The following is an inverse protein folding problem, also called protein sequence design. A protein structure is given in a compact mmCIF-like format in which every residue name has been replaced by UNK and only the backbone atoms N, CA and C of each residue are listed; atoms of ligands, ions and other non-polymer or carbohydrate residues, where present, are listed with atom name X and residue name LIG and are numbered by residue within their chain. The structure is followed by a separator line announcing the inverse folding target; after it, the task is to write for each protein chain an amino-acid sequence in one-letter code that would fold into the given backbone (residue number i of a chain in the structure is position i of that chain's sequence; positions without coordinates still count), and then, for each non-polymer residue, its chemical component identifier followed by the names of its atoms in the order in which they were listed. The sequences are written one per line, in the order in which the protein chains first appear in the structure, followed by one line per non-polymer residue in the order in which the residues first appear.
data_IF_667356202922
#
_entry.id   IF_667356202922
#
_cell.length_a   1.000
_cell.length_b   1.000
_cell.length_c   1.000
_cell.angle_alpha   90.00
_cell.angle_beta   90.00
_cell.angle_gamma   90.00
#
_symmetry.space_group_name_H-M   'P 1'
#
loop_
_entity.id
_entity.type
_entity.pdbx_description
1 polymer ?
#
# COMPACT_ATOMS: atom_id res chain seq x y z
N UNK A 1 -20.31 -5.28 11.17
CA UNK A 1 -19.28 -4.80 12.02
C UNK A 1 -17.81 -4.95 10.65
N UNK A 2 -17.39 -3.48 10.11
CA UNK A 2 -15.95 -3.42 9.38
C UNK A 2 -14.98 -2.97 10.11
N UNK A 3 -13.97 -3.96 9.95
CA UNK A 3 -12.67 -3.84 10.73
C UNK A 3 -11.88 -3.69 9.63
N UNK A 4 -11.40 -1.85 10.08
CA UNK A 4 -10.00 -1.91 8.92
C UNK A 4 -8.60 -1.58 9.47
N UNK A 5 -8.24 -2.35 9.08
CA UNK A 5 -6.50 -2.08 9.25
C UNK A 5 -5.66 -0.54 8.52
N UNK A 6 -4.74 -0.05 9.10
CA UNK A 6 -4.18 0.94 8.48
C UNK A 6 -4.88 2.09 7.87
N UNK A 7 -6.30 2.39 9.00
CA UNK A 7 -7.40 3.53 9.22
C UNK A 7 -6.86 5.10 9.05
N UNK A 8 -5.72 5.07 9.39
CA UNK A 8 -5.27 6.35 9.50
C UNK A 8 -4.19 6.56 8.39
N UNK A 9 -3.97 5.80 7.60
CA UNK A 9 -3.47 6.19 6.57
C UNK A 9 -3.70 6.72 5.10
N UNK A 10 -4.14 6.80 3.93
CA UNK A 10 -4.61 8.04 3.24
C UNK A 10 -5.73 7.16 2.33
N UNK A 11 -5.48 5.28 2.11
CA UNK A 11 -6.67 4.52 1.86
C UNK A 11 -7.41 4.30 2.62
N UNK A 12 -6.91 3.74 3.89
CA UNK A 12 -7.76 3.43 5.25
C UNK A 12 -8.84 4.33 5.46
N UNK A 13 -8.12 5.34 5.18
CA UNK A 13 -9.01 6.40 5.63
C UNK A 13 -9.82 7.11 5.21
N UNK A 14 -10.22 6.88 3.80
CA UNK A 14 -10.94 7.04 2.66
C UNK A 14 -12.27 6.38 3.24
N UNK A 15 -11.82 4.53 2.92
CA UNK A 15 -12.56 3.48 3.64
C UNK A 15 -13.16 3.71 4.51
N UNK A 16 -12.60 3.96 5.22
CA UNK A 16 -13.41 4.97 7.09
C UNK A 16 -14.92 5.37 6.88
N UNK A 17 -13.88 6.61 6.29
CA UNK A 17 -14.59 7.53 5.79
C UNK A 17 -16.42 7.23 4.96
N UNK A 18 -16.10 6.09 4.08
CA UNK A 18 -17.39 6.00 3.42
C UNK A 18 -17.92 4.87 3.60
N UNK A 19 -17.47 3.58 4.67
CA UNK A 19 -18.31 3.40 5.46
C UNK A 19 -19.06 3.88 6.41
N UNK A 20 -18.65 4.56 7.29
CA UNK A 20 -19.19 5.57 8.23
C UNK A 20 -20.22 6.52 7.55
N UNK A 21 -20.61 6.90 6.45
CA UNK A 21 -21.03 7.73 5.72
C UNK A 21 -22.85 6.80 5.35
N UNK A 22 -22.01 5.78 5.16
CA UNK A 22 -23.22 4.77 4.64
C UNK A 22 -24.11 4.03 6.03
N UNK A 23 -23.16 4.79 7.16
CA UNK A 23 -23.98 3.98 8.49
C UNK A 23 -23.88 2.61 8.83
N UNK A 24 -22.13 2.09 8.29
CA UNK A 24 -21.94 0.98 8.78
C UNK A 24 -21.46 0.65 10.06
N UNK A 25 -21.52 -0.12 10.46
CA UNK A 25 -20.45 -0.07 12.00
C UNK A 25 -19.21 -0.45 11.38
N UNK A 26 -18.57 0.51 12.08
CA UNK A 26 -16.67 0.23 11.45
C UNK A 26 -16.03 0.53 12.51
N UNK A 27 -14.64 -0.52 13.22
CA UNK A 27 -13.78 -0.45 13.69
C UNK A 27 -12.41 -0.58 13.26
N UNK A 28 -12.19 0.81 13.72
CA UNK A 28 -10.46 1.44 13.21
C UNK A 28 -9.53 1.16 13.63
N UNK A 29 -8.55 -0.04 13.03
CA UNK A 29 -7.15 -0.59 13.71
C UNK A 29 -6.29 0.18 14.03
N UNK A 30 -5.29 0.74 15.05
CA UNK A 30 -3.99 1.52 14.85
C UNK A 30 -2.89 1.21 16.16
N UNK A 31 -2.28 1.64 16.53
CA UNK A 31 -1.10 1.72 17.87
C UNK A 31 -1.13 2.82 18.17
N UNK A 32 -2.09 4.24 17.43
CA UNK A 32 -1.85 5.25 18.36
C UNK A 32 -3.33 5.30 18.49
N UNK A 33 -4.14 5.60 20.31
CA UNK A 33 -5.34 6.03 19.98
C UNK A 33 -5.53 7.48 19.95
N UNK A 34 -4.77 8.16 19.75
CA UNK A 34 -4.95 9.77 19.08
C UNK A 34 -5.18 10.11 18.42
N UNK A 35 -4.51 9.30 17.29
CA UNK A 35 -4.94 9.05 15.95
C UNK A 35 -6.25 8.73 15.55
N UNK A 36 -6.75 7.61 16.11
CA UNK A 36 -8.06 7.11 15.84
C UNK A 36 -9.12 8.02 16.49
N UNK A 37 -8.89 8.68 17.56
CA UNK A 37 -10.01 10.08 18.18
C UNK A 37 -10.77 10.31 17.14
N UNK A 38 -10.30 10.76 15.59
CA UNK A 38 -11.03 11.67 14.91
C UNK A 38 -12.40 10.90 14.42
N UNK A 39 -12.14 9.49 14.43
CA UNK A 39 -13.19 8.26 13.92
C UNK A 39 -13.81 7.81 14.89
N UNK A 40 -13.81 8.27 16.07
CA UNK A 40 -14.21 7.59 17.03
C UNK A 40 -15.76 8.84 17.13
N UNK A 41 -15.31 9.83 17.13
CA UNK A 41 -15.78 11.14 17.08
C UNK A 41 -17.16 11.28 15.52
N UNK A 42 -16.51 10.16 15.16
CA UNK A 42 -17.66 9.94 13.79
C UNK A 42 -18.29 8.54 14.01
N UNK A 43 -18.12 7.86 15.36
CA UNK A 43 -18.97 6.25 15.48
C UNK A 43 -18.15 5.53 15.14
N UNK A 44 -17.16 5.59 14.84
CA UNK A 44 -16.17 4.00 14.34
C UNK A 44 -15.71 3.56 15.86
N UNK A 45 -15.91 2.23 16.13
CA UNK A 45 -15.26 1.82 16.98
C UNK A 45 -13.80 1.46 17.56
N UNK A 46 -12.95 2.29 18.01
CA UNK A 46 -11.17 1.75 17.86
C UNK A 46 -10.67 0.78 18.64
N UNK A 47 -9.80 0.27 17.87
CA UNK A 47 -9.05 -1.26 17.91
C UNK A 47 -7.57 -0.58 18.74
N UNK A 48 -7.09 -0.54 19.62
CA UNK A 48 -5.16 0.40 20.00
C UNK A 48 -4.72 -1.60 19.78
N UNK A 49 -3.96 -2.08 18.87
CA UNK A 49 -3.28 -3.05 18.71
C UNK A 49 -2.20 -2.64 17.56
N UNK A 50 -0.91 -4.00 17.76
CA UNK A 50 -0.06 -3.80 16.77
C UNK A 50 -0.73 -4.80 15.17
N UNK A 51 -0.66 -5.24 14.22
CA UNK A 51 -1.24 -5.95 13.31
C UNK A 51 0.19 -6.89 13.84
N UNK A 52 1.27 -6.98 14.02
CA UNK A 52 2.72 -7.80 14.24
C UNK A 52 2.19 -8.88 15.53
N UNK A 53 0.78 -8.16 16.08
CA UNK A 53 0.44 -9.33 17.21
C UNK A 53 -1.36 -10.04 16.98
N UNK A 54 -0.61 -11.37 16.78
CA UNK A 54 -1.80 -12.42 16.37
C UNK A 54 -2.90 -12.37 17.06
N UNK A 55 -2.75 -12.21 18.19
CA UNK A 55 -3.84 -11.97 19.44
C UNK A 55 -5.08 -10.86 19.02
N UNK A 56 -3.84 -9.40 19.05
CA UNK A 56 -4.29 -8.39 19.02
C UNK A 56 -5.39 -8.20 17.47
N UNK A 57 -5.07 -8.76 16.71
CA UNK A 57 -5.46 -9.15 15.25
C UNK A 57 -6.79 -9.90 15.52
N UNK A 58 -6.57 -11.05 16.00
CA UNK A 58 -7.67 -12.20 16.05
C UNK A 58 -8.79 -11.35 17.13
N UNK A 59 -8.69 -9.96 17.88
CA UNK A 59 -9.75 -9.70 18.58
C UNK A 59 -10.32 -8.81 17.73
N UNK A 60 -9.48 -7.85 17.24
CA UNK A 60 -9.78 -7.14 16.07
C UNK A 60 -10.90 -7.15 15.14
N UNK A 61 -10.74 -8.66 14.61
CA UNK A 61 -11.64 -9.33 13.66
C UNK A 61 -12.78 -10.25 14.23
N UNK A 62 -12.91 -9.65 15.86
CA UNK A 62 -14.06 -10.53 16.14
C UNK A 62 -15.37 -9.75 16.04
N UNK A 63 -16.00 -10.46 15.03
CA UNK A 63 -17.78 -9.82 15.17
C UNK A 63 -17.46 -8.90 13.98
N UNK A 64 -16.11 -9.33 13.29
CA UNK A 64 -16.40 -8.59 11.60
C UNK A 64 -17.09 -9.63 10.78
N UNK A 65 -17.68 -8.97 9.69
CA UNK A 65 -18.38 -9.15 8.84
C UNK A 65 -17.40 -9.19 7.84
N UNK A 66 -16.77 -8.24 7.29
CA UNK A 66 -15.77 -8.15 6.20
C UNK A 66 -14.34 -7.15 7.27
N UNK A 67 -13.53 -7.47 6.20
CA UNK A 67 -12.19 -6.48 6.96
C UNK A 67 -11.30 -6.12 5.73
N UNK A 68 -10.71 -4.72 6.13
CA UNK A 68 -9.95 -4.36 4.87
C UNK A 68 -8.08 -4.93 5.28
N UNK A 69 -7.49 -5.51 4.77
CA UNK A 69 -5.94 -5.99 5.72
C UNK A 69 -5.01 -5.44 4.67
N UNK A 70 -4.12 -5.75 5.25
CA UNK A 70 -2.92 -4.45 4.51
C UNK A 70 -1.20 -4.73 5.44
N UNK A 71 -0.87 -5.04 5.03
CA UNK A 71 1.20 -4.75 5.72
C UNK A 71 1.67 -3.35 5.86
N UNK A 72 1.40 -2.80 6.89
CA UNK A 72 1.99 -1.41 6.94
C UNK A 72 3.80 -1.08 6.67
N UNK A 73 3.55 -0.33 6.06
CA UNK A 73 5.29 0.06 5.61
C UNK A 73 5.60 0.55 7.13
N UNK A 74 7.33 0.50 6.78
CA UNK A 74 7.96 0.61 8.13
C UNK A 74 9.09 0.56 7.24
N UNK A 75 9.78 1.67 6.51
CA UNK A 75 11.11 1.84 6.19
C UNK A 75 11.88 2.06 7.30
N UNK A 76 11.95 1.88 8.20
CA UNK A 76 13.21 2.32 9.35
C UNK A 76 13.40 0.83 10.33
N UNK A 77 12.45 -0.20 9.67
CA UNK A 77 13.10 -1.66 9.92
C UNK A 77 13.99 -1.86 9.90
N UNK A 78 15.03 -2.53 10.50
CA UNK A 78 16.53 -3.10 10.14
C UNK A 78 16.36 -4.61 9.20
N UNK A 79 15.57 -5.14 9.33
CA UNK A 79 14.76 -6.24 8.38
C UNK A 79 13.52 -5.86 8.03
N UNK A 80 13.15 -5.28 6.65
CA UNK A 80 12.00 -4.89 6.21
C UNK A 80 11.39 -6.06 6.11
N UNK A 81 11.98 -7.37 5.37
CA UNK A 81 11.58 -8.33 5.14
C UNK A 81 10.75 -9.34 6.29
N UNK A 82 11.79 -9.18 7.05
CA UNK A 82 11.51 -10.25 8.33
C UNK A 82 10.61 -10.19 9.04
N UNK A 83 10.44 -8.13 8.95
CA UNK A 83 9.27 -7.58 9.58
C UNK A 83 7.54 -8.11 8.69
N UNK A 84 8.22 -7.48 7.24
CA UNK A 84 6.67 -8.42 6.18
C UNK A 84 6.00 -9.60 6.33
N UNK A 85 7.08 -10.25 6.64
CA UNK A 85 6.61 -11.98 7.10
C UNK A 85 6.12 -12.05 8.89
N UNK A 86 6.72 -11.59 9.80
CA UNK A 86 5.56 -11.31 11.15
C UNK A 86 4.18 -11.07 10.88
N UNK A 87 4.28 -9.75 10.07
CA UNK A 87 3.36 -9.29 10.16
C UNK A 87 2.24 -9.72 9.09
N UNK A 88 2.40 -10.63 8.22
CA UNK A 88 1.80 -11.20 7.37
C UNK A 88 1.43 -12.68 7.99
N UNK A 89 2.34 -13.19 8.84
CA UNK A 89 2.02 -14.53 10.01
C UNK A 89 1.09 -14.27 10.47
N UNK A 90 1.05 -12.86 11.54
CA UNK A 90 -0.08 -12.59 12.38
C UNK A 90 -1.26 -12.88 11.33
N UNK A 91 -1.48 -11.77 10.74
CA UNK A 91 -2.66 -11.60 10.31
C UNK A 91 -2.84 -12.82 9.45
N UNK A 92 -2.54 -13.63 8.84
CA UNK A 92 -3.12 -14.79 8.02
C UNK A 92 -3.44 -16.11 9.18
N UNK A 93 -2.83 -16.26 10.36
CA UNK A 93 -2.72 -16.96 11.28
C UNK A 93 -4.20 -16.50 11.87
N UNK A 94 -4.56 -15.42 12.69
CA UNK A 94 -5.89 -14.90 12.67
C UNK A 94 -7.40 -14.64 11.98
N UNK A 95 -6.86 -14.49 10.75
CA UNK A 95 -7.55 -14.43 9.57
C UNK A 95 -7.70 -16.16 9.55
N UNK A 96 -7.14 -17.04 9.75
CA UNK A 96 -7.92 -18.39 9.74
C UNK A 96 -8.40 -18.98 10.96
N UNK A 97 -8.06 -18.03 11.74
CA UNK A 97 -8.81 -18.34 12.93
C UNK A 97 -10.47 -17.96 13.50
N UNK A 98 -10.54 -16.95 12.63
CA UNK A 98 -11.41 -16.29 13.13
C UNK A 98 -12.51 -16.45 12.10
N UNK A 99 -13.63 -16.12 12.15
CA UNK A 99 -15.14 -16.27 11.55
C UNK A 99 -15.42 -15.29 10.30
N UNK A 100 -13.91 -14.47 9.69
CA UNK A 100 -14.00 -13.35 8.22
C UNK A 100 -14.08 -14.37 6.94
N UNK A 101 -15.22 -13.99 6.65
CA UNK A 101 -15.89 -14.63 4.90
C UNK A 101 -15.46 -13.44 3.91
N UNK A 102 -15.17 -12.46 4.78
CA UNK A 102 -14.86 -11.44 3.03
C UNK A 102 -13.54 -10.68 3.42
N UNK A 103 -12.65 -10.68 2.78
CA UNK A 103 -11.88 -9.57 2.87
C UNK A 103 -11.04 -8.93 1.49
N UNK A 104 -10.86 -7.53 1.20
CA UNK A 104 -10.05 -7.01 0.89
C UNK A 104 -8.52 -6.32 1.04
N UNK A 105 -7.92 -7.07 0.61
CA UNK A 105 -6.48 -7.00 0.73
C UNK A 105 -5.87 -6.30 -0.35
N UNK A 106 -4.86 -4.81 0.70
CA UNK A 106 -4.10 -4.40 0.07
C UNK A 106 -2.78 -4.82 -0.27
N UNK A 107 -2.55 -5.20 -1.37
CA UNK A 107 -1.48 -6.00 -2.44
C UNK A 107 -0.60 -4.68 -3.34
N UNK A 108 0.34 -5.00 -4.32
CA UNK A 108 0.46 -4.12 -5.44
C UNK A 108 0.70 -4.44 -6.49
N UNK A 109 0.43 -3.60 -8.00
CA UNK A 109 1.30 -4.20 -9.09
C UNK A 109 2.49 -4.36 -8.66
N UNK A 110 3.03 -5.81 -9.84
CA UNK A 110 3.95 -6.10 -9.64
C UNK A 110 4.24 -7.57 -8.52
N UNK A 111 3.04 -7.82 -8.05
CA UNK A 111 3.12 -8.81 -7.21
C UNK A 111 2.55 -10.04 -6.97
N UNK A 112 2.58 -10.11 -8.88
CA UNK A 112 2.34 -11.54 -9.34
C UNK A 112 3.93 -12.23 -9.19
N UNK A 113 5.10 -11.69 -9.40
CA UNK A 113 6.44 -11.94 -9.24
C UNK A 113 6.94 -12.10 -8.01
N UNK A 114 7.22 -13.61 -7.70
CA UNK A 114 7.31 -14.13 -6.44
C UNK A 114 8.82 -13.32 -5.86
N UNK A 115 9.89 -12.62 -6.92
CA UNK A 115 11.02 -12.51 -6.02
C UNK A 115 11.80 -11.27 -7.34
N UNK A 116 12.67 -10.46 -6.72
CA UNK A 116 13.23 -9.13 -7.46
C UNK A 116 12.29 -8.39 -7.97
N UNK A 117 11.48 -8.41 -7.00
CA UNK A 117 10.84 -7.11 -6.98
C UNK A 117 10.53 -6.22 -5.12
N UNK A 118 11.58 -6.79 -4.45
CA UNK A 118 11.91 -6.26 -3.16
C UNK A 118 10.50 -6.35 -2.23
N UNK A 119 9.91 -5.36 -1.66
CA UNK A 119 9.08 -5.03 -0.57
C UNK A 119 7.56 -5.65 -1.74
N UNK A 120 7.41 -5.88 -2.66
CA UNK A 120 6.55 -6.17 -2.95
C UNK A 120 6.45 -7.67 -3.27
N UNK A 121 7.60 -8.26 -3.54
CA UNK A 121 7.82 -9.61 -2.95
C UNK A 121 7.10 -10.78 -1.53
N UNK A 122 6.94 -9.53 -0.29
CA UNK A 122 6.44 -9.52 0.18
C UNK A 122 4.67 -9.77 0.71
N UNK A 123 3.99 -8.73 -0.36
CA UNK A 123 3.01 -8.60 -0.69
C UNK A 123 2.47 -9.68 -1.08
N UNK A 124 2.93 -10.35 -2.31
CA UNK A 124 3.37 -11.70 -2.88
C UNK A 124 2.69 -12.89 -1.78
N UNK A 125 4.13 -13.15 -1.08
CA UNK A 125 3.57 -13.74 0.01
C UNK A 125 2.48 -13.74 0.63
N UNK A 126 2.50 -12.99 1.22
CA UNK A 126 0.84 -12.38 1.75
C UNK A 126 -0.32 -12.89 1.55
N UNK A 127 -0.26 -12.92 -0.10
CA UNK A 127 -1.58 -13.09 -0.84
C UNK A 127 -1.84 -14.24 -0.92
N UNK A 128 -0.39 -14.92 -1.34
CA UNK A 128 -0.31 -16.17 -1.29
C UNK A 128 -0.93 -17.30 0.70
N UNK A 129 -0.28 -16.56 1.64
CA UNK A 129 -1.08 -17.12 2.51
C UNK A 129 -2.33 -16.72 2.64
N UNK A 130 -3.18 -15.62 2.45
CA UNK A 130 -4.56 -15.47 2.40
C UNK A 130 -5.31 -16.66 1.47
N UNK A 131 -4.56 -16.77 0.66
CA UNK A 131 -5.24 -17.66 -0.36
C UNK A 131 -5.24 -19.17 0.22
N UNK A 132 -4.52 -19.47 0.49
CA UNK A 132 -4.43 -20.74 1.74
C UNK A 132 -5.50 -20.78 2.68
N UNK A 133 -6.10 -20.14 2.78
CA UNK A 133 -7.21 -19.86 3.84
C UNK A 133 -8.45 -19.99 3.21
N UNK A 134 -9.67 -21.35 3.13
CA UNK A 134 -10.57 -21.92 2.45
C UNK A 134 -11.41 -21.03 2.46
N UNK A 135 -12.14 -20.79 3.34
CA UNK A 135 -13.63 -20.35 3.58
C UNK A 135 -13.28 -18.35 3.70
N UNK A 136 -12.29 -18.03 3.01
CA UNK A 136 -11.70 -17.01 3.45
C UNK A 136 -12.58 -16.21 1.45
N UNK A 137 -12.94 -15.47 1.75
CA UNK A 137 -13.04 -15.02 -0.19
C UNK A 137 -12.12 -13.79 0.33
N UNK A 138 -11.53 -13.50 -0.55
CA UNK A 138 -10.37 -12.25 -0.48
C UNK A 138 -9.97 -11.92 -2.27
N UNK A 139 -10.52 -10.39 -1.96
CA UNK A 139 -9.97 -9.31 -3.21
C UNK A 139 -8.75 -8.92 -2.96
N UNK A 140 -7.29 -9.36 -3.71
CA UNK A 140 -6.55 -8.54 -3.76
C UNK A 140 -6.45 -7.79 -4.66
N UNK A 141 -6.45 -6.18 -3.79
CA UNK A 141 -6.06 -4.90 -4.80
C UNK A 141 -4.66 -4.72 -4.98
N UNK A 142 -4.35 -4.80 -6.47
CA UNK A 142 -2.97 -4.70 -7.07
C UNK A 142 -3.03 -3.11 -7.75
N UNK A 143 -2.89 -1.92 -6.64
CA UNK A 143 -2.84 -0.65 -6.87
C UNK A 143 -1.31 0.00 -7.83
N UNK A 144 -1.32 0.62 -9.05
CA UNK A 144 0.17 0.80 -9.30
C UNK A 144 0.83 1.86 -8.56
N UNK A 145 1.69 2.63 -9.20
CA UNK A 145 2.31 3.85 -8.18
C UNK A 145 1.22 5.15 -7.62
N UNK A 146 1.57 5.51 -6.75
CA UNK A 146 0.43 6.38 -6.14
C UNK A 146 0.96 7.74 -6.12
N UNK A 147 -0.14 7.99 -7.05
CA UNK A 147 0.22 9.85 -7.19
C UNK A 147 1.12 11.07 -6.15
N UNK A 148 0.43 10.27 -4.87
CA UNK A 148 0.58 10.88 -3.66
C UNK A 148 2.57 10.56 -3.06
N UNK A 149 3.02 9.52 -4.00
CA UNK A 149 4.44 9.31 -3.73
C UNK A 149 5.22 10.78 -4.46
N UNK A 150 4.89 11.55 -4.96
CA UNK A 150 5.18 12.44 -5.63
C UNK A 150 5.19 13.99 -4.37
N UNK A 151 4.54 13.44 -3.80
CA UNK A 151 4.76 14.84 -2.50
C UNK A 151 6.24 14.42 -1.97
N UNK A 152 6.71 13.40 -2.07
CA UNK A 152 8.17 12.90 -1.54
C UNK A 152 9.58 14.43 -2.27
N UNK A 153 8.74 14.15 -3.37
CA UNK A 153 9.92 15.32 -4.56
C UNK A 153 9.55 16.57 -3.89
N UNK A 154 9.09 17.22 -3.23
CA UNK A 154 8.68 18.78 -2.73
C UNK A 154 10.11 19.48 -2.53
N UNK A 155 10.72 19.19 -1.22
CA UNK A 155 12.09 19.63 -0.63
C UNK A 155 13.04 19.26 -2.10
N UNK A 156 13.12 18.56 -2.85
CA UNK A 156 13.96 18.58 -3.96
C UNK A 156 13.83 19.52 -4.78
N UNK A 157 12.79 19.65 -5.19
CA UNK A 157 12.09 20.76 -5.99
C UNK A 157 12.61 21.85 -5.54
N UNK A 158 12.21 22.15 -4.41
CA UNK A 158 12.24 23.46 -3.71
C UNK A 158 13.98 23.78 -3.39
N UNK A 159 15.01 22.66 -3.28
CA UNK A 159 16.42 23.30 -3.13
C UNK A 159 17.01 23.14 -4.57
N UNK A 160 16.86 22.16 -5.22
CA UNK A 160 17.24 21.73 -6.56
C UNK A 160 16.59 22.08 -7.97
N UNK A 161 15.50 22.48 -7.77
CA UNK A 161 15.12 22.87 -8.91
C UNK A 161 14.81 21.50 -9.74
N UNK A 162 14.76 20.36 -9.28
CA UNK A 162 14.18 19.18 -9.93
C UNK A 162 13.37 17.52 -9.19
N UNK A 163 13.17 16.98 -10.08
CA UNK A 163 12.90 15.92 -9.66
C UNK A 163 13.57 14.28 -9.69
N UNK A 164 13.79 13.67 -8.64
CA UNK A 164 15.36 12.86 -9.02
C UNK A 164 14.69 10.96 -8.24
N UNK A 165 15.32 10.66 -9.39
CA UNK A 165 14.80 9.05 -8.36
C UNK A 165 15.81 7.73 -9.02
N UNK A 166 15.28 6.19 -8.93
CA UNK A 166 15.75 5.49 -9.16
C UNK A 166 15.13 4.52 -10.88
N UNK A 167 14.05 5.57 -11.08
CA UNK A 167 13.09 4.70 -11.89
C UNK A 167 13.73 5.38 -13.33
N UNK A 168 13.91 4.58 -13.81
CA UNK A 168 13.96 5.11 -16.06
C UNK A 168 13.33 6.34 -16.30
N UNK A 169 13.75 7.43 -16.52
CA UNK A 169 13.26 8.39 -17.10
C UNK A 169 12.07 7.93 -17.92
N UNK A 170 11.79 7.48 -19.05
CA UNK A 170 11.12 7.22 -20.06
C UNK A 170 10.32 6.02 -19.52
N UNK A 171 10.17 5.23 -18.62
CA UNK A 171 9.50 4.29 -18.39
C UNK A 171 7.86 4.72 -17.81
N UNK A 172 7.17 4.29 -18.55
CA UNK A 172 5.93 4.62 -18.51
C UNK A 172 5.22 3.08 -17.07
N UNK A 173 5.03 3.64 -16.33
CA UNK A 173 4.51 3.22 -15.58
C UNK A 173 2.66 3.83 -15.19
N UNK A 174 1.92 2.71 -15.19
CA UNK A 174 0.62 3.46 -14.80
C UNK A 174 0.31 3.63 -13.39
N UNK A 175 -0.07 5.20 -12.83
CA UNK A 175 -0.46 5.99 -11.85
C UNK A 175 -1.68 6.05 -11.29
N UNK A 176 -2.20 5.66 -9.59
CA UNK A 176 -3.34 6.28 -9.57
C UNK A 176 -3.38 6.84 -7.94
N UNK A 177 -4.26 7.40 -8.05
CA UNK A 177 -4.72 7.99 -6.66
C UNK A 177 -4.90 7.29 -5.50
N UNK A 178 -4.59 7.74 -4.72
CA UNK A 178 -4.76 6.63 -3.17
C UNK A 178 -5.93 6.96 -2.65
N UNK A 179 -6.93 7.85 -2.82
CA UNK A 179 -8.42 7.94 -2.87
C UNK A 179 -9.41 7.17 -4.05
N UNK A 180 -8.78 7.04 -4.79
CA UNK A 180 -10.00 6.29 -5.67
C UNK A 180 -9.40 4.32 -5.45
N UNK A 181 -8.44 4.38 -4.49
CA UNK A 181 -8.17 3.09 -4.18
C UNK A 181 -8.56 2.72 -3.26
N UNK A 182 -9.28 3.68 -2.56
CA UNK A 182 -9.53 3.75 -1.10
C UNK A 182 -11.69 4.08 -1.61
N UNK A 183 -11.74 4.50 -2.36
CA UNK A 183 -13.34 4.22 -2.72
C UNK A 183 -13.40 3.14 -3.52
N UNK A 184 -12.77 2.72 -4.48
CA UNK A 184 -12.96 0.91 -4.33
C UNK A 184 -13.26 -0.20 -3.74
N UNK A 185 -12.25 0.22 -2.92
CA UNK A 185 -12.16 -1.02 -1.57
C UNK A 185 -13.42 -1.10 -1.10
N UNK A 186 -13.90 0.42 -0.23
CA UNK A 186 -15.26 0.57 0.26
C UNK A 186 -16.18 -0.01 -0.61
N UNK A 187 -16.78 0.25 -2.08
CA UNK A 187 -17.47 -0.13 -2.44
C UNK A 187 -17.66 -1.61 -2.37
N UNK A 188 -16.03 -2.56 -2.98
CA UNK A 188 -16.07 -4.49 -2.66
C UNK A 188 -16.71 -4.63 -1.41
N UNK A 189 -16.20 -3.84 -0.41
CA UNK A 189 -16.62 -4.32 1.06
C UNK A 189 -18.19 -3.83 1.24
N UNK A 190 -18.55 -3.03 0.86
CA UNK A 190 -20.18 -2.90 0.96
C UNK A 190 -20.80 -3.96 0.29
N UNK A 191 -20.57 -4.18 -1.41
CA UNK A 191 -21.00 -4.94 -2.13
C UNK A 191 -20.97 -6.37 -1.95
N UNK A 192 -19.90 -7.04 -1.60
CA UNK A 192 -19.38 -8.50 -1.08
C UNK A 192 -19.24 -9.00 -2.13
N UNK A 193 -19.27 -8.33 -3.48
CA UNK A 193 -19.80 -9.04 -4.91
C UNK A 193 -18.47 -9.95 -5.33
N UNK A 194 -17.40 -10.34 -4.64
CA UNK A 194 -16.58 -11.42 -4.64
C UNK A 194 -16.64 -12.72 -4.11
N UNK A 195 -16.24 -13.80 -4.72
CA UNK A 195 -16.11 -14.86 -3.80
C UNK A 195 -15.21 -15.64 -4.47
N UNK A 196 -14.65 -16.42 -3.92
CA UNK A 196 -13.13 -17.32 -3.85
C UNK A 196 -11.92 -16.38 -3.10
N UNK A 197 -11.02 -16.50 -4.40
CA UNK A 197 -9.31 -15.97 -4.48
C UNK A 197 -9.73 -14.87 -5.79
N UNK A 198 -9.71 -13.18 -5.63
CA UNK A 198 -9.49 -12.85 -6.76
C UNK A 198 -8.53 -11.62 -6.80
N UNK A 199 -8.47 -11.47 -7.78
CA UNK A 199 -6.85 -10.16 -7.53
C UNK A 199 -7.93 -9.16 -8.81
N UNK A 200 -7.42 -7.92 -8.49
CA UNK A 200 -7.77 -6.73 -9.25
C UNK A 200 -6.43 -5.54 -9.39
N UNK A 201 -5.96 -5.34 -10.56
CA UNK A 201 -4.97 -4.55 -10.98
C UNK A 201 -6.17 -3.09 -10.85
N UNK A 202 -5.53 -1.89 -9.94
CA UNK A 202 -5.83 -0.98 -10.14
C UNK A 202 -4.70 0.07 -10.54
N UNK A 203 -5.75 0.63 -11.99
CA UNK A 203 -4.85 1.29 -13.25
C UNK A 203 -5.31 2.62 -12.73
N UNK A 204 -4.50 3.89 -13.33
CA UNK A 204 -5.18 4.89 -13.70
C UNK A 204 -5.28 5.50 -14.74
N UNK A 205 -5.81 6.74 -15.30
CA UNK A 205 -6.57 7.06 -16.61
C UNK A 205 -5.38 6.70 -17.76
N UNK A 206 -4.33 6.48 -17.80
CA UNK A 206 -2.84 6.32 -18.63
C UNK A 206 -1.75 6.17 -17.72
N UNK A 207 -0.64 5.55 -18.66
CA UNK A 207 0.49 5.06 -18.32
C UNK A 207 1.12 6.92 -18.08
N UNK A 208 2.41 6.98 -17.04
CA UNK A 208 3.00 8.08 -17.14
C UNK A 208 4.46 7.92 -17.15
N UNK A 209 5.42 8.29 -17.90
CA UNK A 209 7.01 8.33 -17.39
C UNK A 209 7.33 9.70 -16.40
N UNK A 210 8.34 9.39 -15.18
CA UNK A 210 8.64 10.29 -15.07
C UNK A 210 9.32 11.68 -15.34
N UNK A 211 9.38 11.56 -16.62
CA UNK A 211 9.69 13.12 -17.65
C UNK A 211 8.08 13.29 -17.83
N UNK A 212 6.94 13.11 -18.21
CA UNK A 212 5.53 13.41 -18.39
C UNK A 212 5.35 13.68 -16.63
N UNK A 213 5.92 13.45 -15.98
CA UNK A 213 5.51 13.64 -14.21
C UNK A 213 5.95 14.81 -14.10
N UNK A 214 7.05 15.22 -14.02
CA UNK A 214 7.85 16.45 -14.04
C UNK A 214 7.60 17.13 -14.94
N UNK A 215 6.85 17.61 -16.02
CA UNK A 215 6.61 18.01 -16.70
C UNK A 215 5.09 18.35 -16.31
N UNK A 216 4.81 17.48 -15.84
CA UNK A 216 3.13 18.05 -15.94
C UNK A 216 2.75 19.03 -14.02
N UNK A 217 4.16 18.68 -12.96
CA UNK A 217 3.97 18.68 -12.08
C UNK A 217 4.80 20.39 -12.08
N UNK A 218 5.63 20.66 -13.18
CA UNK A 218 6.36 21.69 -13.43
C UNK A 218 5.59 22.84 -13.78
N UNK A 219 4.45 22.50 -14.70
CA UNK A 219 3.36 23.45 -15.17
C UNK A 219 2.38 23.86 -14.69
N UNK A 220 1.99 23.16 -12.97
CA UNK A 220 0.92 23.03 -11.79
C UNK A 220 1.92 24.26 -10.99
N UNK A 221 3.41 24.41 -10.98
CA UNK A 221 4.02 24.86 -9.94
C UNK A 221 4.14 26.43 -10.46
N UNK A 222 3.97 26.59 -11.94
CA UNK A 222 4.93 27.63 -12.65
C UNK A 222 6.21 27.60 -12.57
N UNK A 223 7.09 26.40 -12.88
CA UNK A 223 8.27 26.10 -12.77
C UNK A 223 8.33 24.87 -14.53
N UNK A 224 7.86 25.85 -15.33
CA UNK A 224 8.03 24.83 -16.41
C UNK A 224 9.27 23.91 -17.32
N UNK A 225 10.12 24.40 -16.69
CA UNK A 225 11.69 23.84 -17.17
C UNK A 225 12.08 22.79 -15.77
N UNK A 226 11.27 22.43 -15.08
CA UNK A 226 11.39 21.08 -14.05
C UNK A 226 11.68 20.14 -15.02
N UNK A 227 12.79 19.36 -14.75
CA UNK A 227 13.06 18.01 -14.91
C UNK A 227 13.12 16.70 -14.28
N UNK A 228 13.10 15.85 -14.68
CA UNK A 228 13.29 14.43 -13.68
C UNK A 228 14.56 13.78 -14.17
N UNK A 229 15.59 13.58 -12.92
CA UNK A 229 16.61 13.01 -12.91
C UNK A 229 16.55 11.73 -12.83
N UNK A 230 17.16 10.96 -13.45
CA UNK A 230 17.65 9.30 -13.18
C UNK A 230 19.10 9.56 -12.36
N UNK A 231 18.91 8.74 -11.10
CA UNK A 231 19.70 8.41 -10.40
C UNK A 231 20.51 7.34 -10.57
N UNK A 232 21.78 6.93 -10.42
CA UNK A 232 22.16 5.43 -10.62
C UNK A 232 21.95 5.08 -9.07
N UNK A 233 21.82 3.62 -9.02
CA UNK A 233 21.54 2.87 -8.21
C UNK A 233 22.17 2.77 -6.62
N UNK A 234 23.29 2.96 -6.72
CA UNK A 234 24.39 3.26 -5.78
C UNK A 234 23.87 4.88 -5.07
N UNK A 235 23.75 5.58 -5.48
CA UNK A 235 23.34 7.07 -5.44
C UNK A 235 21.96 7.20 -4.58
N UNK A 236 20.71 6.36 -5.21
CA UNK A 236 20.09 6.18 -4.30
C UNK A 236 19.88 5.67 -2.70
N UNK A 237 20.57 4.66 -2.90
CA UNK A 237 21.34 3.65 -1.78
C UNK A 237 21.78 4.80 -0.67
N UNK A 238 22.58 5.22 -1.35
CA UNK A 238 23.52 6.03 0.33
C UNK A 238 22.66 7.54 0.43
N UNK A 239 21.44 7.87 -0.49
CA UNK A 239 20.61 8.55 -0.07
C UNK A 239 19.44 8.21 1.29
N UNK A 240 19.34 6.94 0.72
CA UNK A 240 18.24 6.50 1.71
C UNK A 240 19.17 6.07 2.67
N UNK A 241 20.23 5.89 2.96
CA UNK A 241 21.24 5.28 3.97
C UNK A 241 21.07 6.67 4.72
N UNK A 242 21.45 8.05 3.92
CA UNK A 242 21.49 9.54 4.90
C UNK A 242 20.34 9.67 5.93
N UNK A 243 18.76 9.12 4.80
CA UNK A 243 17.79 9.29 5.19
C UNK A 243 17.32 9.04 6.73
N UNK A 244 18.35 8.01 7.07
CA UNK A 244 18.10 6.93 8.34
C UNK A 244 17.38 5.73 7.75
N UNK A 245 17.63 4.81 6.71
CA UNK A 245 17.22 4.15 6.32
C UNK A 245 17.91 3.19 6.42
N UNK A 246 18.01 1.64 7.27
CA UNK A 246 18.68 0.82 7.83
C UNK A 246 19.42 0.25 6.14
N UNK A 247 20.75 -0.37 6.15
CA UNK A 247 21.23 -0.99 4.67
C UNK A 247 20.30 -1.93 4.50
N UNK A 248 20.00 -3.02 4.83
CA UNK A 248 19.01 -4.11 4.38
C UNK A 248 18.06 -3.46 3.74
N UNK A 249 17.41 -2.58 4.63
CA UNK A 249 16.10 -1.69 4.13
C UNK A 249 16.38 -1.55 2.90
N UNK A 250 17.16 -0.16 2.56
CA UNK A 250 17.78 0.27 1.74
C UNK A 250 17.95 -0.37 0.29
N UNK A 251 18.66 -1.61 0.41
CA UNK A 251 18.85 -2.50 -0.33
C UNK A 251 17.93 -3.43 -1.17
N UNK A 252 16.75 -3.66 -0.18
CA UNK A 252 15.54 -4.34 -0.75
C UNK A 252 14.59 -3.08 -1.18
N UNK A 253 14.67 -1.84 -1.30
CA UNK A 253 13.70 -0.87 -1.90
C UNK A 253 14.79 -0.99 -3.35
N UNK A 254 16.29 -0.87 -3.47
CA UNK A 254 16.88 -0.55 -4.72
C UNK A 254 16.76 -1.85 -5.46
N UNK A 255 16.45 -2.91 -4.83
CA UNK A 255 15.92 -4.26 -5.63
C UNK A 255 14.68 -4.29 -6.17
N UNK A 256 13.49 -3.61 -5.51
CA UNK A 256 12.30 -3.00 -6.23
C UNK A 256 12.03 -2.34 -7.25
N UNK A 257 13.34 -1.07 -7.40
CA UNK A 257 13.33 0.00 -8.57
C UNK A 257 14.02 -0.77 -9.63
N UNK A 258 15.25 -1.59 -9.02
CA UNK A 258 15.77 -2.32 -10.18
C UNK A 258 14.48 -3.41 -11.17
N UNK A 259 13.61 -4.49 -10.18
CA UNK A 259 12.66 -5.16 -10.97
C UNK A 259 12.09 -4.39 -11.75
N UNK A 260 11.08 -3.17 -11.55
CA UNK A 260 10.59 -2.59 -12.06
C UNK A 260 11.42 -2.07 -13.23
N UNK A 261 12.22 -1.42 -13.19
CA UNK A 261 13.35 -0.75 -14.01
C UNK A 261 13.31 -2.15 -15.45
N UNK A 262 13.29 -3.08 -15.30
CA UNK A 262 13.50 -4.57 -15.52
C UNK A 262 12.35 -5.20 -16.67
N UNK A 263 11.29 -4.50 -16.22
CA UNK A 263 9.95 -5.20 -16.61
C UNK A 263 9.07 -6.09 -15.78
N UNK A 264 9.94 -6.29 -14.72
CA UNK A 264 9.10 -6.75 -13.32
C UNK A 264 7.32 -6.44 -13.24
N UNK A 265 7.30 -5.11 -13.72
CA UNK A 265 5.95 -4.43 -13.35
C UNK A 265 4.90 -4.52 -14.59
N UNK A 266 5.17 -5.02 -15.66
CA UNK A 266 4.66 -5.45 -16.64
C UNK A 266 3.20 -6.16 -15.98
N UNK A 267 1.95 -5.36 -16.94
CA UNK A 267 0.25 -5.83 -16.31
C UNK A 267 0.61 -7.71 -16.39
N UNK A 268 0.10 -8.31 -15.43
CA UNK A 268 -0.43 -9.39 -15.37
C UNK A 268 -1.67 -10.13 -16.61
N UNK A 269 -2.04 -9.23 -16.61
CA UNK A 269 -3.04 -9.38 -18.01
C UNK A 269 -3.09 -8.20 -18.74
N UNK A 270 -2.70 -8.42 -20.26
CA UNK A 270 -2.57 -7.47 -21.59
C UNK A 270 -3.84 -7.26 -21.32
#
# INVERSE_FOLDING_TARGET
MYTIFGATGNIGSVITRVLLEKGEQVRVVGRNAGKLQKYVQKGAEAFVGDVSDEAAVAQALSGSRAGFLMIPPNPTSTDYRAQQERVSDSIAAAVKKSALHYAVNLSSFAAHAETGTGPISGLHRFEKKLNAIEKLNVLHLRPTYFFENHLNSINMIQMMGMIGGAFKADLAIPQIATRDVGAFAAERLLKLDFNAKQTRELLGQRDLSMNEVAAVIGRAIGKPDLRYAQFPYDQVEQFLLQMGTPAKTASYFIEMFRGINEGKGERADP
#
